data_IF_743024947218
#
_entry.id   IF_743024947218
#
_cell.length_a   1.000
_cell.length_b   1.000
_cell.length_c   1.000
_cell.angle_alpha   90.00
_cell.angle_beta   90.00
_cell.angle_gamma   90.00
#
_symmetry.space_group_name_H-M   'P 1'
#
loop_
_entity.id
_entity.type
_entity.pdbx_description
1 polymer ?
#
# COMPACT_ATOMS: atom_id res chain seq x y z
N UNK A 1 25.60 -31.74 50.59
CA UNK A 1 25.82 -30.50 50.10
C UNK A 1 25.07 -30.42 48.49
N UNK A 2 23.80 -29.57 48.18
CA UNK A 2 22.99 -29.51 47.42
C UNK A 2 23.63 -28.26 46.56
N UNK A 3 23.97 -28.58 45.26
CA UNK A 3 24.41 -27.68 44.32
C UNK A 3 22.70 -26.84 43.90
N UNK A 4 22.58 -25.68 43.73
CA UNK A 4 21.74 -25.10 43.44
C UNK A 4 22.30 -24.24 42.24
N UNK A 5 21.81 -24.87 41.18
CA UNK A 5 21.90 -24.82 39.47
C UNK A 5 20.77 -23.17 39.51
N UNK A 6 21.57 -22.20 39.22
CA UNK A 6 20.82 -21.05 39.19
C UNK A 6 20.05 -21.03 37.28
N UNK A 7 19.28 -21.06 37.48
CA UNK A 7 18.70 -20.54 36.66
C UNK A 7 18.28 -19.35 36.29
N UNK A 8 18.77 -18.84 35.05
CA UNK A 8 18.70 -17.47 34.72
C UNK A 8 17.45 -17.65 33.31
N UNK A 9 16.38 -17.42 33.99
CA UNK A 9 15.59 -17.09 32.76
C UNK A 9 15.61 -15.29 32.65
N UNK A 10 16.27 -15.66 30.92
CA UNK A 10 15.94 -14.87 30.19
C UNK A 10 14.75 -14.65 29.92
N UNK A 11 13.88 -13.54 30.02
CA UNK A 11 12.72 -12.92 29.12
C UNK A 11 13.18 -12.21 28.32
N UNK A 12 12.72 -13.17 26.89
CA UNK A 12 12.73 -12.38 25.82
C UNK A 12 11.25 -11.56 25.52
N UNK A 13 11.36 -10.32 25.55
CA UNK A 13 10.29 -9.22 25.14
C UNK A 13 10.29 -9.51 23.55
N UNK A 14 9.14 -10.41 23.37
CA UNK A 14 8.36 -10.18 21.78
C UNK A 14 8.35 -8.55 21.80
N UNK A 15 8.62 -7.55 21.22
CA UNK A 15 8.30 -6.46 20.79
C UNK A 15 7.35 -6.92 19.39
N UNK A 16 6.19 -6.91 19.49
CA UNK A 16 5.03 -7.06 18.45
C UNK A 16 5.25 -5.73 17.79
N UNK A 17 5.88 -5.22 17.22
CA UNK A 17 5.90 -4.31 16.19
C UNK A 17 4.63 -4.30 15.31
N UNK A 18 3.54 -3.94 15.83
CA UNK A 18 2.70 -3.39 15.22
C UNK A 18 2.36 -3.06 13.60
N UNK A 19 2.17 -3.07 12.39
CA UNK A 19 2.37 -2.09 11.48
C UNK A 19 1.46 -1.15 11.36
N UNK A 20 1.58 -0.27 11.74
CA UNK A 20 0.44 0.95 11.36
C UNK A 20 0.23 1.55 9.87
N UNK A 21 -1.16 1.31 10.00
CA UNK A 21 -1.89 2.14 8.25
C UNK A 21 -1.94 2.89 8.46
N UNK A 22 -1.79 4.05 7.42
CA UNK A 22 -2.40 5.58 7.46
C UNK A 22 -3.42 5.57 6.87
N UNK A 23 -4.16 4.61 5.88
CA UNK A 23 -5.22 4.31 5.51
C UNK A 23 -5.34 3.20 5.24
N UNK A 24 -6.84 2.94 4.76
CA UNK A 24 -7.51 1.85 4.70
C UNK A 24 -9.11 1.83 4.16
N UNK A 25 -9.34 1.17 3.27
CA UNK A 25 -10.43 1.35 2.03
C UNK A 25 -10.92 -0.46 1.61
N UNK A 26 -12.26 -0.39 1.93
CA UNK A 26 -12.83 -1.22 1.72
C UNK A 26 -13.11 -1.68 0.02
N UNK A 27 -13.48 -2.69 -0.63
CA UNK A 27 -14.25 -2.88 -1.59
C UNK A 27 -14.40 -4.20 -1.85
N UNK A 28 -15.32 -4.57 -3.09
CA UNK A 28 -16.01 -5.78 -3.52
C UNK A 28 -15.69 -5.98 -4.46
N UNK A 29 -14.86 -7.32 -4.70
CA UNK A 29 -15.35 -7.99 -6.08
C UNK A 29 -16.32 -8.00 -6.56
N UNK A 30 -16.26 -7.76 -8.05
CA UNK A 30 -17.48 -7.43 -9.10
C UNK A 30 -17.58 -9.12 -10.11
N UNK A 31 -18.54 -9.71 -10.51
CA UNK A 31 -18.33 -10.62 -11.39
C UNK A 31 -17.58 -10.65 -12.81
N UNK A 32 -17.60 -9.45 -13.30
CA UNK A 32 -16.64 -9.07 -14.76
C UNK A 32 -15.51 -9.22 -13.94
N UNK A 33 -15.04 -8.98 -13.04
CA UNK A 33 -13.40 -8.58 -12.63
C UNK A 33 -12.59 -10.57 -12.21
N UNK A 34 -13.28 -11.61 -12.67
CA UNK A 34 -12.94 -12.84 -12.83
C UNK A 34 -12.88 -13.43 -14.23
N UNK A 35 -11.65 -14.12 -14.24
CA UNK A 35 -11.50 -14.64 -15.73
C UNK A 35 -11.90 -15.94 -15.31
N UNK A 36 -11.70 -16.78 -16.64
CA UNK A 36 -12.08 -18.26 -16.73
C UNK A 36 -12.06 -19.42 -15.66
N UNK A 37 -10.42 -19.14 -14.87
CA UNK A 37 -10.56 -20.24 -14.17
C UNK A 37 -11.51 -19.79 -12.40
N UNK A 38 -12.40 -18.44 -13.02
CA UNK A 38 -13.59 -18.03 -11.91
C UNK A 38 -12.39 -17.16 -10.73
N UNK A 39 -11.61 -16.89 -10.69
CA UNK A 39 -10.51 -16.25 -9.89
C UNK A 39 -10.68 -14.93 -10.59
N UNK A 40 -10.43 -13.50 -9.74
CA UNK A 40 -10.53 -12.08 -9.98
C UNK A 40 -8.41 -11.90 -10.86
N UNK A 41 -8.58 -11.58 -12.09
CA UNK A 41 -8.17 -11.94 -13.04
C UNK A 41 -6.45 -10.71 -12.62
N UNK A 42 -5.58 -11.24 -12.41
CA UNK A 42 -4.10 -10.67 -11.80
C UNK A 42 -4.46 -9.27 -12.41
N UNK A 43 -4.61 -8.23 -13.44
CA UNK A 43 -4.45 -7.16 -14.00
C UNK A 43 -5.50 -6.34 -13.33
N UNK A 44 -6.99 -6.74 -12.39
CA UNK A 44 -7.40 -6.17 -11.38
C UNK A 44 -7.08 -5.78 -10.35
N UNK A 45 -5.98 -6.26 -9.76
CA UNK A 45 -5.37 -6.02 -8.39
C UNK A 45 -4.71 -4.91 -8.58
N UNK A 46 -3.76 -4.64 -9.68
CA UNK A 46 -3.41 -3.47 -9.82
C UNK A 46 -4.27 -2.13 -10.19
N UNK A 47 -5.84 -1.96 -10.47
CA UNK A 47 -6.47 -1.75 -10.97
C UNK A 47 -7.07 -1.00 -9.20
N UNK A 48 -7.52 -1.83 -8.13
CA UNK A 48 -7.74 -2.34 -7.19
C UNK A 48 -6.45 -1.12 -6.34
N UNK A 49 -5.07 -1.70 -6.56
CA UNK A 49 -4.37 -0.41 -5.40
C UNK A 49 -4.00 0.79 -6.14
N UNK A 50 -4.65 0.86 -7.42
CA UNK A 50 -4.62 2.27 -8.06
C UNK A 50 -5.66 3.12 -7.07
N UNK A 51 -6.99 2.65 -7.06
CA UNK A 51 -8.22 3.05 -6.62
C UNK A 51 -7.86 3.40 -5.23
N UNK A 52 -7.43 2.50 -4.22
CA UNK A 52 -7.12 3.28 -2.94
C UNK A 52 -6.21 3.83 -2.80
N UNK A 53 -5.08 4.47 -3.75
CA UNK A 53 -3.83 5.27 -3.68
C UNK A 53 -4.72 6.71 -4.02
N UNK A 54 -5.62 6.70 -5.03
CA UNK A 54 -6.54 7.92 -5.22
C UNK A 54 -7.04 8.44 -4.36
N UNK A 55 -8.19 7.31 -3.54
CA UNK A 55 -8.97 7.97 -2.40
C UNK A 55 -7.98 8.33 -1.20
N UNK A 56 -6.76 7.70 -1.40
CA UNK A 56 -5.75 8.24 0.08
C UNK A 56 -5.20 9.78 -0.28
N UNK A 57 -4.95 9.77 -1.49
CA UNK A 57 -4.58 11.42 -2.34
C UNK A 57 -5.36 12.35 -2.22
N UNK A 58 -6.97 12.02 -2.32
CA UNK A 58 -8.20 12.51 -2.12
C UNK A 58 -8.12 12.90 -0.47
N UNK A 59 -7.94 12.11 0.19
CA UNK A 59 -8.00 12.38 1.60
C UNK A 59 -6.99 13.32 2.55
N UNK A 60 -5.81 12.84 1.45
CA UNK A 60 -4.99 13.58 2.21
C UNK A 60 -5.41 15.47 1.29
N UNK A 61 -5.79 15.33 0.48
CA UNK A 61 -6.17 17.02 -0.08
C UNK A 61 -5.11 17.37 -1.37
N UNK A 62 -4.99 16.36 -2.07
CA UNK A 62 -3.95 16.19 -3.31
C UNK A 62 -4.62 16.53 -4.40
N UNK A 63 -4.54 17.85 -4.87
CA UNK A 63 -5.32 18.18 -5.93
C UNK A 63 -4.23 17.76 -7.63
N UNK A 64 -4.54 17.08 -7.93
CA UNK A 64 -3.46 16.57 -8.93
C UNK A 64 -3.65 17.31 -10.45
N UNK A 65 -5.25 17.58 -10.69
CA UNK A 65 -5.56 18.19 -11.77
C UNK A 65 -5.17 19.36 -11.58
N UNK A 66 -5.05 20.37 -10.34
CA UNK A 66 -4.43 21.60 -10.25
C UNK A 66 -2.96 21.22 -10.29
N UNK A 67 -2.36 20.70 -9.98
CA UNK A 67 -1.00 20.48 -10.34
C UNK A 67 -0.38 20.46 -11.19
N UNK A 68 -1.18 19.62 -12.89
CA UNK A 68 -1.27 19.25 -14.07
C UNK A 68 -1.06 20.87 -14.63
N UNK A 69 -2.04 21.42 -13.86
CA UNK A 69 -2.07 22.49 -14.77
C UNK A 69 -1.24 23.94 -14.54
N UNK A 70 -0.32 23.40 -13.20
CA UNK A 70 0.82 24.16 -13.16
C UNK A 70 2.27 23.34 -13.33
N UNK A 71 1.91 22.10 -14.82
CA UNK A 71 2.92 21.47 -15.18
C UNK A 71 3.76 20.50 -14.17
N UNK A 72 3.00 19.91 -13.08
CA UNK A 72 3.81 19.50 -12.08
C UNK A 72 2.55 18.15 -12.09
N UNK A 73 3.44 16.59 -12.02
CA UNK A 73 2.85 15.63 -12.60
C UNK A 73 3.56 14.56 -11.33
N UNK A 74 2.12 14.11 -10.24
CA UNK A 74 3.05 12.38 -9.83
C UNK A 74 3.06 11.46 -10.88
N UNK A 75 4.13 10.31 -11.43
CA UNK A 75 3.94 9.53 -12.28
C UNK A 75 4.38 8.15 -11.79
N UNK A 76 3.96 7.00 -11.94
CA UNK A 76 4.24 5.25 -11.20
C UNK A 76 5.22 5.39 -11.93
N UNK A 77 6.51 5.26 -11.81
CA UNK A 77 7.90 5.06 -12.25
C UNK A 77 7.76 3.11 -12.06
N UNK A 78 7.12 2.10 -11.26
CA UNK A 78 7.48 0.92 -11.00
C UNK A 78 6.30 0.36 -10.35
N UNK A 79 5.79 -0.89 -10.74
CA UNK A 79 4.55 -1.39 -9.82
C UNK A 79 4.94 -2.78 -9.86
N UNK A 80 5.19 -3.52 -8.22
CA UNK A 80 5.82 -4.50 -7.80
C UNK A 80 4.04 -5.48 -7.41
N UNK A 81 3.94 -6.47 -7.56
CA UNK A 81 2.58 -6.94 -6.81
C UNK A 81 3.02 -8.52 -6.48
N UNK A 82 3.18 -8.59 -4.92
CA UNK A 82 2.97 -10.21 -4.69
C UNK A 82 1.38 -10.54 -4.58
N UNK A 83 1.24 -11.90 -5.30
CA UNK A 83 0.10 -12.57 -5.47
C UNK A 83 0.11 -14.06 -4.62
N UNK A 84 -0.55 -14.06 -3.56
CA UNK A 84 -0.74 -15.01 -2.55
C UNK A 84 -2.09 -15.67 -2.54
N UNK A 85 -3.33 -15.29 -2.05
CA UNK A 85 -4.57 -15.71 -2.26
C UNK A 85 -5.06 -15.42 -3.12
N UNK A 86 -6.04 -16.08 -4.48
CA UNK A 86 -6.74 -15.57 -5.19
C UNK A 86 -8.02 -15.09 -4.43
N UNK A 87 -8.87 -13.89 -5.21
CA UNK A 87 -9.98 -13.75 -4.88
C UNK A 87 -11.04 -14.05 -5.85
N UNK A 88 -12.21 -14.26 -5.06
CA UNK A 88 -13.50 -14.88 -6.17
C UNK A 88 -14.82 -13.70 -5.92
N UNK A 89 -15.60 -13.81 -7.17
CA UNK A 89 -16.42 -12.48 -7.40
C UNK A 89 -17.65 -12.66 -5.73
N UNK A 90 -17.81 -11.35 -5.37
CA UNK A 90 -18.61 -10.99 -4.77
C UNK A 90 -17.28 -11.22 -3.29
N UNK A 91 -16.53 -11.66 -2.91
CA UNK A 91 -15.40 -11.29 -1.87
C UNK A 91 -15.22 -10.13 -1.42
N UNK A 92 -15.11 -9.88 -0.53
CA UNK A 92 -15.15 -8.35 0.18
C UNK A 92 -13.76 -8.49 0.94
N UNK A 93 -12.73 -7.30 0.88
CA UNK A 93 -11.82 -7.19 0.58
C UNK A 93 -10.78 -5.94 1.25
N UNK A 94 -10.25 -5.84 1.78
CA UNK A 94 -9.81 -4.10 2.74
C UNK A 94 -8.30 -3.88 2.15
N UNK A 95 -8.16 -2.75 1.74
CA UNK A 95 -6.68 -2.20 1.57
C UNK A 95 -6.13 -1.79 2.42
N UNK A 96 -5.22 -1.39 2.65
CA UNK A 96 -4.02 -1.04 3.70
C UNK A 96 -2.96 -0.12 3.07
N UNK A 97 -2.80 1.00 3.92
CA UNK A 97 -1.74 1.40 2.91
C UNK A 97 -0.58 2.17 3.73
N UNK A 98 0.29 2.38 3.81
CA UNK A 98 1.38 3.07 4.25
C UNK A 98 2.31 3.44 3.09
N UNK A 99 3.05 4.76 3.29
CA UNK A 99 4.12 5.34 2.26
C UNK A 99 5.33 5.67 3.10
N UNK A 100 6.51 5.89 2.37
CA UNK A 100 7.99 6.30 2.93
C UNK A 100 8.30 7.01 1.21
N UNK A 101 9.49 7.72 1.99
CA UNK A 101 10.11 8.37 1.13
C UNK A 101 11.65 7.50 0.61
N UNK A 102 12.11 7.13 -0.45
CA UNK A 102 12.98 6.68 -1.13
C UNK A 102 13.63 7.55 -2.24
N UNK A 103 14.82 8.42 -1.65
CA UNK A 103 15.08 9.22 -2.51
C UNK A 103 14.36 10.49 -2.60
N UNK A 104 14.23 10.30 -4.24
CA UNK A 104 13.16 11.35 -5.07
C UNK A 104 12.22 10.55 -5.12
N UNK A 105 11.51 9.39 -4.79
CA UNK A 105 10.41 8.58 -4.93
C UNK A 105 9.65 8.92 -3.66
N UNK A 106 8.20 8.43 -3.84
CA UNK A 106 6.97 8.38 -3.15
C UNK A 106 6.66 6.61 -3.11
N UNK A 107 6.88 6.04 -2.20
CA UNK A 107 6.73 4.49 -2.22
C UNK A 107 5.68 4.51 -1.65
N UNK A 108 4.45 3.43 -2.36
CA UNK A 108 3.21 3.43 -1.11
C UNK A 108 3.38 1.70 -1.44
N UNK A 109 3.24 1.49 0.05
CA UNK A 109 3.03 -0.06 0.11
C UNK A 109 1.71 -0.51 0.92
N UNK A 110 1.25 -1.70 -0.28
CA UNK A 110 -0.48 -1.93 0.21
C UNK A 110 -0.50 -3.10 0.02
N UNK A 111 -1.35 -3.06 1.39
CA UNK A 111 -1.48 -4.82 1.73
C UNK A 111 -3.20 -5.02 1.38
N UNK A 112 -3.69 -6.71 0.56
CA UNK A 112 -4.87 -6.48 0.11
C UNK A 112 -5.79 -7.68 1.21
N UNK A 113 -6.44 -7.58 2.32
CA UNK A 113 -6.61 -8.60 2.83
C UNK A 113 -8.22 -8.83 2.62
N UNK A 114 -8.25 -10.14 2.49
CA UNK A 114 -10.05 -11.20 2.21
C UNK A 114 -10.45 -10.58 3.64
N UNK A 115 -11.72 -9.98 3.57
CA UNK A 115 -12.45 -10.12 4.81
C UNK A 115 -13.43 -11.13 5.70
N UNK A 116 -13.64 -12.17 5.15
CA UNK A 116 -14.16 -13.13 5.49
C UNK A 116 -12.89 -14.34 6.47
N UNK A 117 -12.11 -13.80 6.49
CA UNK A 117 -11.28 -14.71 6.77
C UNK A 117 -9.68 -14.36 7.01
N UNK A 118 -9.79 -12.34 6.97
CA UNK A 118 -8.40 -11.83 7.24
C UNK A 118 -7.28 -12.41 6.64
N UNK A 119 -7.11 -12.64 5.58
CA UNK A 119 -5.77 -13.57 5.21
C UNK A 119 -5.40 -12.46 4.04
N UNK A 120 -4.09 -12.39 3.90
CA UNK A 120 -3.54 -11.92 3.25
C UNK A 120 -3.46 -12.37 1.67
N UNK A 121 -4.19 -11.46 0.47
CA UNK A 121 -4.24 -11.90 -0.93
C UNK A 121 -3.52 -11.28 -1.62
N UNK A 122 -2.66 -10.01 -1.32
CA UNK A 122 -1.80 -9.41 -2.45
C UNK A 122 -1.17 -8.60 -2.08
N UNK A 123 0.43 -7.95 -1.66
CA UNK A 123 0.61 -7.36 -1.98
C UNK A 123 1.43 -6.42 -3.09
N UNK A 124 1.22 -5.14 -2.73
CA UNK A 124 1.57 -4.03 -3.59
C UNK A 124 2.55 -3.03 -3.06
N UNK A 125 3.97 -3.02 -4.26
CA UNK A 125 4.58 -2.08 -3.70
C UNK A 125 4.55 -0.90 -4.84
N UNK A 126 4.12 0.24 -4.95
CA UNK A 126 4.28 1.17 -6.07
C UNK A 126 5.18 2.52 -5.91
N UNK A 127 6.46 2.75 -7.02
CA UNK A 127 6.98 3.52 -6.83
C UNK A 127 6.30 4.91 -7.73
N UNK A 128 6.36 6.02 -6.97
CA UNK A 128 5.82 7.40 -7.96
C UNK A 128 7.17 8.17 -7.95
N UNK A 129 7.13 8.75 -8.80
CA UNK A 129 8.20 10.39 -9.09
C UNK A 129 7.14 11.51 -9.69
N UNK A 130 7.24 12.79 -9.03
CA UNK A 130 7.35 13.49 -9.70
C UNK A 130 7.89 14.42 -10.58
N UNK A 131 7.34 15.16 -11.42
CA UNK A 131 8.07 15.72 -12.42
C UNK A 131 7.28 17.26 -12.62
N UNK A 132 8.22 18.06 -12.90
CA UNK A 132 7.84 19.41 -13.07
C UNK A 132 8.42 20.09 -14.55
N UNK A 133 7.21 20.10 -15.43
CA UNK A 133 7.98 21.01 -16.59
C UNK A 133 8.51 20.17 -17.36
N UNK A 134 8.60 19.07 -17.76
CA UNK A 134 8.60 17.48 -18.33
C UNK A 134 10.30 16.97 -17.70
N UNK A 135 10.82 17.57 -16.18
CA UNK A 135 11.88 17.21 -15.50
C UNK A 135 11.58 16.40 -14.16
N UNK A 136 12.24 15.50 -14.21
CA UNK A 136 12.24 15.02 -12.79
C UNK A 136 12.74 15.94 -11.49
N UNK A 137 12.14 15.93 -10.75
CA UNK A 137 12.48 16.60 -9.26
C UNK A 137 13.05 15.62 -8.49
N UNK A 138 13.31 15.98 -7.23
CA UNK A 138 13.44 15.41 -5.84
C UNK A 138 12.61 14.94 -5.23
N UNK A 139 11.35 15.28 -5.21
CA UNK A 139 10.10 15.02 -4.75
C UNK A 139 9.66 15.70 -3.63
N UNK A 140 10.00 16.91 -3.29
CA UNK A 140 10.04 18.22 -2.83
C UNK A 140 8.08 17.87 -2.35
N UNK A 141 7.68 17.93 -3.36
CA UNK A 141 5.92 18.31 -3.51
C UNK A 141 5.62 17.06 -2.50
N UNK A 142 6.19 16.05 -2.55
CA UNK A 142 5.59 14.65 -1.07
C UNK A 142 6.09 14.83 -0.52
N UNK A 143 6.63 15.31 0.04
CA UNK A 143 7.34 15.94 1.59
C UNK A 143 6.78 17.19 2.25
N UNK A 144 6.22 18.04 0.82
CA UNK A 144 4.88 19.06 1.38
C UNK A 144 3.54 18.80 1.33
N UNK A 145 3.05 17.88 0.56
CA UNK A 145 1.44 17.22 0.38
C UNK A 145 1.80 16.37 1.85
N UNK A 146 2.65 15.45 2.32
CA UNK A 146 2.28 14.26 2.85
C UNK A 146 3.39 14.56 4.17
N UNK A 147 3.58 15.51 4.49
CA UNK A 147 4.19 16.20 5.74
C UNK A 147 3.82 15.23 7.02
N UNK A 148 2.87 15.52 7.14
CA UNK A 148 1.53 14.28 8.38
C UNK A 148 2.03 12.82 8.41
N UNK A 149 2.31 12.14 7.17
CA UNK A 149 2.32 10.89 7.33
C UNK A 149 3.93 10.15 7.27
N UNK A 150 4.81 11.37 7.01
CA UNK A 150 6.16 10.63 6.40
C UNK A 150 6.96 10.93 7.76
#
# INVERSE_FOLDING_TARGET
MVNQKNFIFVRVKIIIVMKTYIYEIEMKVRDYECDLQGVVNNSNYQHYFEHARHEFLESAGANFGELHNQGIDAMVARVEIDYKISLISGDRFIIKINIAREGAKLVFFQDLYRLSDHKLCAKGRVESICVKNGRLTRGELFDEIFAEYL
#
